data_IF_380797367732
#
_entry.id   IF_380797367732
#
_cell.length_a   1.000
_cell.length_b   1.000
_cell.length_c   1.000
_cell.angle_alpha   90.00
_cell.angle_beta   90.00
_cell.angle_gamma   90.00
#
_symmetry.space_group_name_H-M   'P 1'
#
loop_
_entity.id
_entity.type
_entity.pdbx_description
1 polymer ?
#
# COMPACT_ATOMS: atom_id res chain seq x y z
N UNK A 1 -14.07 -3.74 -7.34
CA UNK A 1 -12.79 -3.25 -7.18
C UNK A 1 -12.43 -3.94 -7.87
N UNK A 2 -11.37 -3.71 -8.50
CA UNK A 2 -9.98 -4.69 -9.20
C UNK A 2 -9.67 -4.92 -8.07
N UNK A 3 -8.92 -6.20 -7.92
CA UNK A 3 -8.12 -7.16 -6.98
C UNK A 3 -6.67 -6.36 -7.11
N UNK A 4 -6.02 -5.54 -6.41
CA UNK A 4 -5.16 -4.85 -5.94
C UNK A 4 -3.49 -6.18 -6.03
N UNK A 5 -2.52 -5.40 -6.93
CA UNK A 5 -1.40 -6.04 -7.00
C UNK A 5 -0.54 -6.66 -5.61
N UNK A 6 -0.70 -7.53 -5.67
CA UNK A 6 0.04 -7.99 -4.22
C UNK A 6 1.33 -8.82 -4.35
N UNK A 7 2.15 -8.61 -5.91
CA UNK A 7 3.47 -9.26 -5.58
C UNK A 7 4.00 -9.29 -7.38
N UNK A 8 5.14 -9.34 -7.74
CA UNK A 8 5.52 -9.74 -9.08
C UNK A 8 6.92 -9.25 -9.17
N UNK A 9 7.13 -9.58 -10.61
CA UNK A 9 8.66 -9.99 -10.57
C UNK A 9 9.38 -8.34 -11.97
N UNK A 10 10.37 -8.12 -11.28
CA UNK A 10 11.51 -7.43 -11.66
C UNK A 10 12.65 -7.47 -12.58
N UNK A 11 12.73 -7.51 -13.21
CA UNK A 11 13.61 -7.71 -14.41
C UNK A 11 14.75 -6.42 -14.03
N UNK A 12 15.78 -6.73 -12.83
CA UNK A 12 16.98 -5.82 -12.18
C UNK A 12 17.57 -4.77 -13.09
N UNK A 13 17.65 -5.10 -14.31
CA UNK A 13 18.55 -4.42 -14.95
C UNK A 13 17.87 -3.27 -15.54
N UNK A 14 16.24 -3.60 -16.07
CA UNK A 14 16.18 -2.69 -16.78
C UNK A 14 14.86 -2.33 -16.36
N UNK A 15 14.63 -2.80 -14.62
CA UNK A 15 13.17 -2.29 -13.92
C UNK A 15 12.14 -2.69 -14.88
N UNK A 16 11.62 -3.00 -15.59
CA UNK A 16 10.65 -3.68 -16.26
C UNK A 16 10.07 -5.33 -15.11
N UNK A 17 8.85 -4.37 -14.95
CA UNK A 17 7.23 -5.28 -13.96
C UNK A 17 7.16 -6.33 -15.22
N UNK A 18 7.98 -7.75 -15.36
CA UNK A 18 7.53 -8.85 -16.60
C UNK A 18 6.66 -9.24 -15.86
N UNK A 19 5.92 -9.72 -14.54
CA UNK A 19 4.43 -10.54 -14.13
C UNK A 19 4.24 -9.94 -13.39
N UNK A 20 2.87 -10.15 -12.62
CA UNK A 20 2.45 -9.33 -11.62
C UNK A 20 1.05 -10.57 -11.20
N UNK A 21 0.63 -10.57 -9.83
CA UNK A 21 -0.01 -11.33 -8.97
C UNK A 21 -1.08 -10.54 -8.15
N UNK A 22 -2.17 -10.92 -8.10
CA UNK A 22 -3.29 -10.29 -6.91
C UNK A 22 -3.62 -11.19 -6.36
N UNK A 23 -3.45 -12.32 -6.22
CA UNK A 23 -3.60 -13.64 -4.92
C UNK A 23 -2.41 -14.12 -4.27
N UNK A 24 -2.07 -14.05 -3.10
CA UNK A 24 -0.92 -14.52 -2.13
C UNK A 24 -0.76 -15.71 -2.52
N UNK A 25 -1.67 -16.66 -2.86
CA UNK A 25 -1.66 -18.07 -3.13
C UNK A 25 -0.29 -18.13 -4.42
N UNK A 26 -0.30 -16.88 -5.26
CA UNK A 26 0.30 -17.54 -6.34
C UNK A 26 1.77 -16.73 -6.29
N UNK A 27 2.15 -16.27 -4.88
CA UNK A 27 3.39 -15.31 -4.77
C UNK A 27 4.36 -16.52 -4.65
N UNK A 28 4.33 -17.92 -4.36
CA UNK A 28 5.12 -18.60 -4.48
C UNK A 28 5.54 -19.17 -5.87
N UNK A 29 4.44 -19.16 -6.70
CA UNK A 29 5.08 -19.74 -7.90
C UNK A 29 5.89 -18.44 -8.27
N UNK A 30 5.51 -17.65 -8.70
CA UNK A 30 6.69 -16.21 -8.94
C UNK A 30 7.77 -16.11 -8.26
N UNK A 31 8.21 -16.84 -7.44
CA UNK A 31 9.54 -16.85 -6.36
C UNK A 31 10.21 -18.06 -6.87
N UNK A 32 9.32 -18.83 -7.39
CA UNK A 32 10.30 -20.51 -8.23
C UNK A 32 10.25 -20.10 -9.41
N UNK A 33 9.94 -19.32 -10.28
CA UNK A 33 9.78 -18.96 -11.64
C UNK A 33 10.88 -18.30 -12.06
N UNK A 34 11.50 -17.17 -10.92
CA UNK A 34 12.19 -16.48 -10.60
C UNK A 34 13.57 -17.14 -10.57
N UNK A 35 13.53 -18.10 -9.32
CA UNK A 35 14.84 -19.13 -9.27
C UNK A 35 15.26 -20.25 -9.99
N UNK A 36 14.23 -20.92 -10.68
CA UNK A 36 14.26 -22.36 -11.46
C UNK A 36 14.81 -21.65 -12.54
N UNK A 37 13.48 -21.21 -13.41
CA UNK A 37 13.78 -20.55 -14.74
C UNK A 37 15.13 -18.80 -14.95
N UNK A 38 13.89 -17.90 -14.59
CA UNK A 38 14.64 -17.20 -14.77
C UNK A 38 16.08 -16.67 -14.50
N UNK A 39 16.52 -16.80 -13.09
CA UNK A 39 17.91 -16.53 -12.74
C UNK A 39 18.98 -18.02 -13.36
N UNK A 40 18.14 -18.81 -13.25
CA UNK A 40 19.18 -19.92 -14.16
C UNK A 40 19.58 -19.72 -15.64
N UNK A 41 18.99 -18.89 -16.19
CA UNK A 41 18.90 -18.47 -17.42
C UNK A 41 20.02 -17.23 -17.56
N UNK A 42 19.47 -16.26 -17.06
CA UNK A 42 19.94 -14.96 -16.88
C UNK A 42 20.92 -14.47 -16.13
N UNK A 43 21.31 -15.88 -15.32
CA UNK A 43 22.34 -15.27 -14.17
C UNK A 43 22.08 -15.33 -12.77
N UNK A 44 22.65 -14.96 -11.71
CA UNK A 44 22.01 -14.82 -10.69
C UNK A 44 21.55 -13.65 -10.09
N UNK A 45 20.34 -12.90 -9.79
CA UNK A 45 19.83 -11.72 -9.25
C UNK A 45 19.84 -10.78 -10.92
N UNK A 46 19.50 -11.57 -11.67
CA UNK A 46 18.35 -10.96 -12.94
C UNK A 46 17.86 -10.48 -12.96
N UNK A 47 17.00 -11.17 -11.85
CA UNK A 47 15.33 -10.91 -11.77
C UNK A 47 15.11 -10.64 -10.41
N UNK A 48 14.03 -10.44 -9.53
CA UNK A 48 13.76 -10.12 -8.27
C UNK A 48 11.82 -10.15 -8.23
N UNK A 49 11.79 -11.24 -7.26
CA UNK A 49 10.08 -11.50 -7.20
C UNK A 49 9.84 -10.85 -6.07
N UNK A 50 8.97 -9.32 -5.76
CA UNK A 50 8.94 -8.25 -5.25
C UNK A 50 7.74 -8.55 -4.88
N UNK A 51 7.38 -9.12 -3.23
CA UNK A 51 6.49 -8.91 -2.32
C UNK A 51 5.44 -6.87 -1.76
N UNK A 52 4.53 -7.24 -1.95
CA UNK A 52 3.92 -5.74 -1.43
C UNK A 52 3.12 -6.15 -0.25
N UNK A 53 1.90 -7.20 -0.05
CA UNK A 53 1.43 -8.14 0.62
C UNK A 53 2.82 -8.01 1.68
N UNK A 54 3.24 -8.12 2.57
CA UNK A 54 3.92 -8.75 3.61
C UNK A 54 3.84 -8.22 5.17
N UNK A 55 4.16 -8.71 5.94
CA UNK A 55 4.29 -8.41 7.13
C UNK A 55 5.19 -7.71 7.79
N UNK A 56 6.15 -7.67 7.29
CA UNK A 56 7.66 -7.21 7.42
C UNK A 56 7.52 -5.52 6.19
N UNK A 57 6.23 -5.30 5.53
CA UNK A 57 6.48 -4.33 4.72
C UNK A 57 7.10 -4.32 3.24
N UNK A 58 6.93 -3.80 2.05
CA UNK A 58 7.58 -3.63 1.07
C UNK A 58 9.18 -3.04 1.80
N UNK A 59 10.07 -3.66 1.22
CA UNK A 59 11.90 -2.88 1.18
C UNK A 59 12.52 -2.49 0.05
N UNK A 60 11.80 -0.77 -0.02
CA UNK A 60 12.94 -0.36 -1.46
C UNK A 60 14.43 -0.18 -1.21
N UNK A 61 15.06 -0.17 0.08
CA UNK A 61 16.15 -0.23 -0.04
C UNK A 61 16.45 -1.21 -0.42
N UNK A 62 16.19 -2.63 -0.11
CA UNK A 62 16.46 -3.86 -0.53
C UNK A 62 16.34 -4.15 -1.86
N UNK A 63 15.66 -3.12 -2.57
CA UNK A 63 14.94 -3.61 -4.35
C UNK A 63 16.75 -3.36 -4.36
N UNK A 64 16.53 -1.66 -4.30
CA UNK A 64 17.83 -1.03 -4.56
C UNK A 64 18.97 -1.17 -4.80
N UNK A 65 19.40 -1.93 -3.88
CA UNK A 65 20.68 -2.66 -3.85
C UNK A 65 20.56 -3.67 -4.74
N UNK A 66 19.85 -4.28 -5.28
CA UNK A 66 19.72 -5.89 -5.56
C UNK A 66 19.80 -4.89 -7.63
N UNK A 67 19.18 -3.30 -7.97
CA UNK A 67 19.46 -3.34 -9.23
C UNK A 67 21.09 -3.08 -9.65
N UNK A 68 20.82 -3.11 -10.38
CA UNK A 68 22.25 -3.40 -11.74
C UNK A 68 22.72 -1.79 -11.87
N UNK A 69 22.02 -1.13 -11.71
CA UNK A 69 22.26 0.21 -12.05
C UNK A 69 21.95 1.40 -10.93
N UNK A 70 22.37 2.30 -10.91
CA UNK A 70 21.57 3.34 -9.69
C UNK A 70 20.89 4.28 -10.49
N UNK A 71 20.51 4.14 -11.56
CA UNK A 71 19.33 4.79 -12.15
C UNK A 71 17.87 4.91 -10.93
N UNK A 72 17.75 6.20 -10.79
CA UNK A 72 16.19 6.18 -9.80
C UNK A 72 14.80 5.47 -10.26
N UNK A 73 15.05 5.99 -11.69
CA UNK A 73 13.96 5.46 -12.65
C UNK A 73 13.58 4.38 -12.37
N UNK A 74 14.55 3.24 -12.26
CA UNK A 74 14.24 2.07 -12.32
C UNK A 74 13.34 1.00 -11.49
N UNK A 75 13.21 1.71 -10.27
CA UNK A 75 12.50 1.06 -9.16
C UNK A 75 10.85 2.04 -9.34
N UNK A 76 10.50 2.99 -10.28
CA UNK A 76 9.27 3.96 -10.31
C UNK A 76 8.03 2.84 -10.24
N UNK A 77 8.02 1.99 -11.08
CA UNK A 77 6.94 1.33 -11.70
C UNK A 77 6.34 0.35 -10.37
N UNK A 78 7.66 0.14 -9.76
CA UNK A 78 7.29 -0.79 -8.54
C UNK A 78 7.04 0.13 -7.23
N UNK A 79 7.77 1.24 -6.46
CA UNK A 79 7.22 2.38 -6.08
C UNK A 79 5.68 2.45 -6.38
N UNK A 80 5.32 3.08 -6.93
CA UNK A 80 4.01 2.83 -8.22
C UNK A 80 2.96 2.09 -7.85
N UNK A 81 3.12 0.77 -7.17
CA UNK A 81 2.70 -0.41 -7.56
C UNK A 81 2.47 -0.35 -5.90
N UNK A 82 3.68 -0.14 -5.42
CA UNK A 82 3.43 -0.29 -4.01
C UNK A 82 2.38 1.05 -3.01
N UNK A 83 2.71 1.68 -3.11
CA UNK A 83 1.98 3.27 -2.99
C UNK A 83 0.06 2.81 -3.46
N UNK A 84 0.08 2.41 -4.47
CA UNK A 84 -1.23 1.68 -4.82
C UNK A 84 -1.94 0.67 -3.85
N UNK A 85 -0.99 -0.23 -3.64
CA UNK A 85 -1.31 -1.36 -2.57
C UNK A 85 -0.94 -1.33 -1.55
N UNK A 86 -0.85 0.16 -1.00
CA UNK A 86 -1.33 1.02 0.27
C UNK A 86 -2.05 1.66 0.54
N UNK A 87 -2.72 2.30 -0.87
CA UNK A 87 -4.19 2.76 -0.78
C UNK A 87 -5.16 2.05 -0.38
N UNK A 88 -5.26 0.54 -1.40
CA UNK A 88 -6.09 -0.81 -1.05
C UNK A 88 -6.09 -0.96 0.66
N UNK A 89 -5.03 -1.19 1.18
CA UNK A 89 -4.69 -1.63 2.42
C UNK A 89 -5.28 -0.65 3.42
N UNK A 90 -5.05 0.80 3.56
CA UNK A 90 -5.58 1.81 4.15
C UNK A 90 -6.84 2.08 3.87
N UNK A 91 -7.42 1.55 2.67
CA UNK A 91 -9.11 2.01 2.70
C UNK A 91 -9.65 0.95 3.29
N UNK A 92 -9.28 -0.58 2.81
CA UNK A 92 -10.11 -1.52 4.06
C UNK A 92 -9.50 -1.45 5.40
N UNK A 93 -8.78 -1.33 5.99
CA UNK A 93 -8.52 -0.51 7.47
C UNK A 93 -9.22 0.49 7.89
N UNK A 94 -9.92 1.30 6.89
CA UNK A 94 -10.44 2.61 7.72
C UNK A 94 -11.89 2.35 7.70
N UNK A 95 -12.58 1.51 6.51
CA UNK A 95 -13.52 0.78 6.63
C UNK A 95 -13.63 -0.39 7.76
N UNK A 96 -13.07 -0.68 7.75
CA UNK A 96 -13.16 -1.78 9.37
C UNK A 96 -12.97 -0.77 10.37
N UNK A 97 -12.27 -0.05 10.68
CA UNK A 97 -12.49 0.98 12.07
C UNK A 97 -13.06 1.66 12.37
N UNK A 98 -13.94 2.44 10.85
CA UNK A 98 -15.12 3.07 10.95
C UNK A 98 -16.66 2.13 11.35
N UNK A 99 -16.74 1.03 10.79
CA UNK A 99 -17.26 0.23 11.16
C UNK A 99 -17.13 -0.11 12.72
N UNK A 100 -16.13 -0.27 13.69
CA UNK A 100 -16.06 -0.48 14.61
C UNK A 100 -16.11 1.12 15.61
N UNK A 101 -16.00 1.92 14.86
CA UNK A 101 -16.19 3.03 15.91
C UNK A 101 -17.58 3.56 15.67
N UNK A 102 -18.39 3.38 14.65
CA UNK A 102 -20.00 2.93 14.91
C UNK A 102 -20.38 1.98 16.27
N UNK A 103 -19.85 1.08 15.92
CA UNK A 103 -20.36 0.25 16.78
C UNK A 103 -20.32 0.31 17.99
N UNK A 104 -19.06 0.89 18.44
CA UNK A 104 -18.74 1.09 19.77
C UNK A 104 -19.84 2.59 20.37
N UNK A 105 -20.07 3.46 19.55
CA UNK A 105 -20.63 4.43 19.68
C UNK A 105 -22.50 3.95 19.62
N UNK A 106 -22.74 3.10 19.20
CA UNK A 106 -24.38 2.28 19.35
C UNK A 106 -24.23 2.18 20.52
N UNK A 107 -23.23 1.40 20.69
CA UNK A 107 -23.02 0.22 22.37
C UNK A 107 -22.85 1.46 23.69
N UNK A 108 -21.81 2.00 23.44
CA UNK A 108 -22.08 3.29 24.26
C UNK A 108 -23.26 4.41 24.51
N UNK A 109 -24.16 4.88 23.50
CA UNK A 109 -25.40 5.64 23.60
C UNK A 109 -26.44 4.19 24.69
N UNK A 110 -26.32 3.35 24.06
CA UNK A 110 -27.23 2.03 24.52
C UNK A 110 -27.27 1.93 26.41
N UNK A 111 -25.60 2.20 26.21
CA UNK A 111 -25.28 1.81 28.17
C UNK A 111 -25.67 2.98 28.69
N UNK A 112 -25.59 4.52 27.90
CA UNK A 112 -26.13 5.75 29.14
C UNK A 112 -27.51 5.31 29.55
N UNK A 113 -28.67 4.65 28.00
CA UNK A 113 -29.59 5.24 28.01
C UNK A 113 -30.30 3.91 29.32
N UNK A 114 -29.52 3.21 29.78
CA UNK A 114 -29.72 2.34 30.75
C UNK A 114 -29.76 2.77 32.13
N UNK A 115 -29.06 4.21 32.35
CA UNK A 115 -29.21 4.62 33.61
C UNK A 115 -30.31 6.28 34.08
N UNK A 116 -30.36 6.72 34.73
CA UNK A 116 -31.33 7.57 35.07
C UNK A 116 -30.26 9.18 34.93
N UNK A 117 -30.73 10.07 34.28
CA UNK A 117 -30.01 11.18 33.67
C UNK A 117 -29.54 11.58 35.16
N UNK A 118 -28.23 12.06 35.16
CA UNK A 118 -27.50 13.11 36.34
C UNK A 118 -27.51 11.44 37.35
N UNK A 119 -27.51 10.68 37.31
CA UNK A 119 -26.50 9.56 38.42
C UNK A 119 -25.35 9.22 38.11
N UNK A 120 -24.90 8.74 39.58
CA UNK A 120 -23.37 8.27 39.02
C UNK A 120 -22.80 7.43 38.34
N UNK A 121 -23.80 6.38 38.01
CA UNK A 121 -23.54 5.32 37.35
C UNK A 121 -23.39 5.74 35.95
N UNK A 122 -24.39 6.65 35.49
CA UNK A 122 -23.71 7.15 34.09
C UNK A 122 -23.10 8.23 34.08
N UNK A 123 -22.56 8.46 34.99
CA UNK A 123 -21.29 9.51 34.69
C UNK A 123 -19.99 8.87 35.01
N UNK A 124 -19.84 7.89 35.72
CA UNK A 124 -19.20 6.81 35.58
C UNK A 124 -18.44 5.87 34.15
N UNK A 125 -19.80 5.58 33.43
CA UNK A 125 -19.97 5.40 32.65
C UNK A 125 -19.66 5.79 31.10
N UNK A 126 -19.73 7.16 30.96
CA UNK A 126 -19.65 8.41 29.97
C UNK A 126 -18.12 8.32 30.47
N UNK A 127 -17.40 8.99 31.80
CA UNK A 127 -15.89 9.18 31.77
C UNK A 127 -14.86 7.78 31.44
N UNK A 128 -15.44 6.83 31.68
CA UNK A 128 -15.21 5.37 31.39
C UNK A 128 -14.62 5.05 29.97
N UNK A 129 -15.59 5.56 29.29
CA UNK A 129 -15.84 4.44 27.93
C UNK A 129 -15.67 6.17 26.98
N UNK A 130 -15.77 7.19 27.05
CA UNK A 130 -15.28 8.25 26.39
C UNK A 130 -14.05 8.39 25.85
N UNK A 131 -13.36 8.22 26.74
CA UNK A 131 -11.42 7.74 26.59
C UNK A 131 -11.22 7.22 25.46
N UNK A 132 -11.58 5.92 25.47
CA UNK A 132 -11.80 4.94 24.08
C UNK A 132 -12.31 4.99 23.21
N UNK A 133 -13.58 5.88 22.88
CA UNK A 133 -14.26 6.19 21.70
C UNK A 133 -13.25 7.30 21.47
N UNK A 134 -13.13 8.22 21.93
CA UNK A 134 -11.67 9.26 21.60
C UNK A 134 -11.00 8.51 20.74
N UNK A 135 -10.03 8.01 21.17
CA UNK A 135 -9.02 6.85 20.63
C UNK A 135 -9.02 6.12 19.42
N UNK A 136 -10.54 5.68 19.24
CA UNK A 136 -10.94 4.94 18.46
C UNK A 136 -10.76 5.94 17.26
N UNK A 137 -11.73 7.34 17.40
CA UNK A 137 -11.83 8.14 16.43
C UNK A 137 -10.29 8.70 16.10
N UNK A 138 -9.57 9.29 17.06
CA UNK A 138 -8.34 9.52 16.72
C UNK A 138 -7.98 8.46 15.32
N UNK A 139 -7.98 7.17 15.97
CA UNK A 139 -7.16 6.02 15.12
C UNK A 139 -8.24 6.00 13.46
N UNK A 140 -9.14 6.50 13.49
CA UNK A 140 -9.99 6.68 12.17
C UNK A 140 -9.43 7.98 11.68
N UNK A 141 -9.13 9.07 12.54
CA UNK A 141 -8.41 10.57 11.90
C UNK A 141 -7.28 9.97 11.14
N UNK A 142 -6.31 9.52 12.27
CA UNK A 142 -4.97 8.36 11.43
C UNK A 142 -5.18 8.04 9.99
N UNK A 143 -5.70 6.96 10.04
CA UNK A 143 -6.11 6.27 8.90
C UNK A 143 -6.09 7.28 7.57
N UNK A 144 -6.98 8.23 7.63
CA UNK A 144 -7.41 8.81 6.81
C UNK A 144 -6.73 9.52 6.39
N UNK A 145 -5.56 10.47 7.04
CA UNK A 145 -4.53 11.16 7.51
C UNK A 145 -3.37 10.30 6.26
N UNK A 146 -2.79 9.09 6.31
CA UNK A 146 -2.28 8.00 5.74
C UNK A 146 -2.72 7.66 4.30
N UNK A 147 -4.23 7.23 4.00
CA UNK A 147 -4.72 7.38 3.26
C UNK A 147 -4.93 8.45 2.05
N UNK A 148 -5.21 10.04 2.54
CA UNK A 148 -4.79 11.03 1.99
C UNK A 148 -3.18 11.37 1.34
N UNK A 149 -1.92 10.59 2.34
CA UNK A 149 -0.75 10.93 1.91
C UNK A 149 -0.40 9.80 0.77
N UNK A 150 -1.06 8.39 1.17
CA UNK A 150 -0.68 7.34 0.14
C UNK A 150 -0.90 7.59 -1.38
N UNK A 151 -2.32 7.91 -1.42
CA UNK A 151 -3.16 8.99 -2.52
C UNK A 151 -2.20 10.16 -3.57
N UNK A 152 -1.85 11.03 -2.34
CA UNK A 152 -0.98 12.15 -3.16
C UNK A 152 0.47 11.39 -3.62
N UNK A 153 1.10 10.16 -2.88
CA UNK A 153 2.21 9.84 -3.43
C UNK A 153 1.38 8.84 -5.32
N UNK A 154 0.60 8.29 -5.37
CA UNK A 154 0.38 7.69 -6.44
C UNK A 154 0.50 8.53 -7.34
N UNK A 155 -0.19 10.02 -7.58
CA UNK A 155 -0.26 10.95 -8.36
C UNK A 155 1.14 11.21 -8.53
N UNK A 156 2.23 11.69 -7.77
CA UNK A 156 3.33 12.17 -7.97
C UNK A 156 4.42 11.07 -8.66
N UNK A 157 4.23 9.84 -8.65
CA UNK A 157 4.57 8.59 -9.10
C UNK A 157 4.11 8.67 -10.88
N UNK A 158 2.90 8.81 -10.70
CA UNK A 158 1.90 8.53 -12.19
C UNK A 158 2.87 9.82 -12.90
N UNK A 159 2.83 11.01 -11.97
CA UNK A 159 2.97 12.57 -13.07
C UNK A 159 4.54 12.26 -13.34
N UNK A 160 5.70 11.47 -12.70
CA UNK A 160 7.18 11.49 -13.00
C UNK A 160 7.16 10.32 -14.08
N UNK A 161 7.03 9.08 -13.92
CA UNK A 161 6.79 8.36 -14.98
C UNK A 161 6.42 8.64 -16.54
N UNK A 162 5.03 9.24 -16.62
CA UNK A 162 4.49 10.67 -17.25
C UNK A 162 5.52 11.30 -18.21
N UNK A 163 6.02 12.15 -17.34
CA UNK A 163 7.36 12.67 -17.62
C UNK A 163 8.16 11.90 -18.03
N UNK A 164 8.84 10.99 -17.71
CA UNK A 164 10.13 10.55 -18.70
C UNK A 164 9.80 9.44 -19.72
N UNK A 165 8.59 9.28 -19.82
CA UNK A 165 7.80 8.73 -21.61
C UNK A 165 7.29 9.65 -22.07
N UNK A 166 7.27 10.70 -22.42
CA UNK A 166 7.00 12.14 -22.52
C UNK A 166 8.18 12.82 -22.81
N UNK A 167 9.66 12.60 -22.15
CA UNK A 167 10.88 13.16 -22.79
C UNK A 167 11.69 12.24 -23.67
N UNK A 168 11.72 11.16 -23.40
CA UNK A 168 11.54 9.67 -24.57
C UNK A 168 11.48 10.14 -26.18
N UNK A 169 9.77 11.48 -25.86
CA UNK A 169 9.31 10.91 -27.25
C UNK A 169 9.56 12.31 -28.09
N UNK A 170 10.72 12.74 -28.08
CA UNK A 170 10.64 14.18 -28.82
C UNK A 170 12.17 14.03 -29.57
N UNK A 171 12.14 13.81 -30.52
CA UNK A 171 13.30 14.03 -31.66
C UNK A 171 12.48 13.82 -33.03
N UNK A 172 11.42 15.05 -33.47
CA UNK A 172 11.38 15.08 -34.93
C UNK A 172 12.73 15.26 -35.62
N UNK A 173 13.30 13.70 -36.40
CA UNK A 173 14.63 14.18 -37.26
C UNK A 173 13.89 15.48 -38.13
N UNK A 174 14.34 16.49 -37.97
CA UNK A 174 14.41 17.44 -39.37
C UNK A 174 15.62 17.44 -40.42
N UNK A 175 14.89 16.31 -41.49
CA UNK A 175 14.80 15.90 -42.42
C UNK A 175 14.86 17.59 -43.21
N UNK A 176 15.83 18.45 -43.25
CA UNK A 176 15.67 18.86 -44.83
C UNK A 176 17.53 19.85 -44.98
#
# INVERSE_FOLDING_TARGET
MSDAIVAGILDCRTGEIIETVTRATEKTALRLKVRDELNKEHGKDAFYAFELDTALGFNLSYLRMLMKSNDPALTLEVELLSARYKVYQTTQQLARLEKEVTACEDAFDKCCELFENGSLELEFVQCGLEDELTDRRDSVSGCKSDLAMYKKRVTEFEARINQQKGVLGIFPSKKT
#
